data_IF_598068781263
#
_entry.id   IF_598068781263
#
_cell.length_a   1.000
_cell.length_b   1.000
_cell.length_c   1.000
_cell.angle_alpha   90.00
_cell.angle_beta   90.00
_cell.angle_gamma   90.00
#
_symmetry.space_group_name_H-M   'P 1'
#
loop_
_entity.id
_entity.type
_entity.pdbx_description
1 polymer ?
#
# COMPACT_ATOMS: atom_id res chain seq x y z
N UNK A 1 -10.08 13.45 -12.83
CA UNK A 1 -8.65 13.09 -13.42
C UNK A 1 -7.72 14.11 -12.82
N UNK A 2 -6.42 13.95 -12.59
CA UNK A 2 -5.63 15.20 -11.48
C UNK A 2 -4.89 14.61 -11.67
N UNK A 3 -3.63 16.23 -11.73
CA UNK A 3 -2.19 15.89 -11.65
C UNK A 3 -1.82 15.45 -10.03
N UNK A 4 -0.85 14.55 -9.98
CA UNK A 4 -0.82 14.56 -8.56
C UNK A 4 1.14 15.15 -8.01
N UNK A 5 1.64 15.75 -8.01
CA UNK A 5 3.31 15.77 -8.67
C UNK A 5 3.84 15.09 -9.85
N UNK A 6 4.84 15.30 -9.88
CA UNK A 6 5.50 14.92 -11.34
C UNK A 6 4.90 13.30 -11.74
N UNK A 7 4.82 12.86 -12.94
CA UNK A 7 4.59 11.61 -13.69
C UNK A 7 3.65 10.59 -13.35
N UNK A 8 2.32 11.41 -12.28
CA UNK A 8 1.45 11.05 -11.42
C UNK A 8 -0.06 11.50 -11.58
N UNK A 9 -0.79 10.37 -12.07
CA UNK A 9 -2.16 10.42 -11.87
C UNK A 9 -2.96 10.15 -10.78
N UNK A 10 -3.70 10.99 -10.33
CA UNK A 10 -4.93 10.26 -9.79
C UNK A 10 -6.59 10.58 -10.23
N UNK A 11 -6.93 9.54 -10.15
CA UNK A 11 -8.39 9.01 -10.69
C UNK A 11 -9.29 8.35 -9.59
N UNK A 12 -10.55 9.69 -9.45
CA UNK A 12 -11.72 9.96 -8.59
C UNK A 12 -12.37 9.22 -9.25
N UNK A 13 -13.84 8.47 -8.82
CA UNK A 13 -14.96 8.57 -9.24
C UNK A 13 -16.23 8.00 -8.60
N UNK A 14 -17.35 8.63 -8.38
CA UNK A 14 -18.35 8.16 -7.80
C UNK A 14 -19.38 8.05 -8.35
N UNK A 15 -20.40 7.64 -7.72
CA UNK A 15 -21.79 8.02 -8.18
C UNK A 15 -22.70 8.75 -7.58
N UNK A 16 -22.32 9.32 -6.26
CA UNK A 16 -23.21 10.17 -5.52
C UNK A 16 -22.99 11.68 -5.78
N UNK A 17 -22.19 12.04 -7.33
CA UNK A 17 -21.58 13.18 -7.54
C UNK A 17 -21.00 14.32 -6.99
N UNK A 18 -20.55 13.27 -5.49
CA UNK A 18 -19.78 13.86 -4.82
C UNK A 18 -18.53 13.48 -4.64
N UNK A 19 -17.22 14.04 -5.03
CA UNK A 19 -15.96 13.47 -4.86
C UNK A 19 -15.01 13.87 -3.18
N UNK A 20 -15.23 12.97 -2.55
CA UNK A 20 -14.12 13.35 -1.43
C UNK A 20 -13.07 14.01 -1.42
N UNK A 21 -12.34 14.76 -0.82
CA UNK A 21 -11.01 15.09 -0.80
C UNK A 21 -10.28 14.61 0.46
N UNK A 22 -10.77 13.81 0.97
CA UNK A 22 -9.85 12.44 1.84
C UNK A 22 -8.81 12.51 0.56
N UNK A 23 -7.14 12.15 1.61
CA UNK A 23 -6.12 11.92 0.55
C UNK A 23 -5.43 10.31 1.38
N UNK A 24 -6.03 9.87 2.68
CA UNK A 24 -5.68 9.13 3.38
C UNK A 24 -4.05 9.17 3.87
N UNK A 25 -3.54 8.26 3.42
CA UNK A 25 -2.02 8.36 3.80
C UNK A 25 -1.59 8.80 3.03
N UNK A 26 -1.57 9.91 1.57
CA UNK A 26 -0.82 10.27 0.43
C UNK A 26 -0.58 11.50 1.36
N UNK A 27 0.43 12.12 1.34
CA UNK A 27 1.06 13.79 0.88
C UNK A 27 1.11 14.64 0.06
N UNK A 28 0.29 15.45 0.19
CA UNK A 28 0.11 16.94 -0.19
C UNK A 28 1.44 16.86 -1.37
N UNK A 29 1.42 17.24 -2.74
CA UNK A 29 2.66 17.36 -3.83
C UNK A 29 2.54 18.57 -4.36
N UNK A 30 3.84 18.86 -5.11
CA UNK A 30 4.08 20.14 -6.08
C UNK A 30 2.95 20.13 -7.28
N UNK A 31 2.06 21.00 -6.96
CA UNK A 31 1.00 21.15 -8.24
C UNK A 31 1.72 21.08 -9.69
N UNK A 32 1.16 20.59 -10.47
CA UNK A 32 2.02 20.47 -11.76
C UNK A 32 0.43 20.59 -13.03
N UNK A 33 0.63 21.12 -13.71
CA UNK A 33 -0.17 21.79 -14.58
C UNK A 33 0.02 20.54 -15.58
N UNK A 34 -1.35 20.05 -16.00
CA UNK A 34 -1.67 18.82 -17.04
C UNK A 34 -1.44 19.43 -18.66
N UNK A 35 -1.04 18.58 -19.18
CA UNK A 35 -1.18 19.34 -20.59
C UNK A 35 -2.63 18.44 -21.22
N UNK A 36 -3.67 18.70 -21.70
CA UNK A 36 -5.36 18.43 -21.99
C UNK A 36 -4.99 18.68 -23.18
N UNK A 37 -5.57 17.65 -23.98
CA UNK A 37 -6.07 17.55 -25.47
C UNK A 37 -7.13 17.18 -25.88
N UNK A 38 -8.18 17.84 -26.88
CA UNK A 38 -9.69 17.10 -26.84
C UNK A 38 -9.50 16.55 -28.47
N UNK A 39 -9.54 15.55 -28.68
CA UNK A 39 -9.78 14.76 -30.24
C UNK A 39 -10.63 14.42 -30.09
N UNK A 40 -10.89 13.97 -31.49
CA UNK A 40 -12.36 12.90 -32.40
C UNK A 40 -12.23 11.93 -31.34
N UNK A 41 -12.82 11.33 -30.45
CA UNK A 41 -13.24 10.05 -29.88
C UNK A 41 -12.61 10.13 -28.37
N UNK A 42 -11.84 10.91 -27.98
CA UNK A 42 -11.30 10.62 -26.78
C UNK A 42 -10.63 12.43 -26.56
N UNK A 43 -10.38 12.34 -25.29
CA UNK A 43 -9.31 13.00 -24.07
C UNK A 43 -8.42 12.81 -23.71
N UNK A 44 -7.03 13.33 -24.11
CA UNK A 44 -5.71 12.76 -23.64
C UNK A 44 -5.42 14.04 -22.38
N UNK A 45 -4.34 13.40 -21.50
CA UNK A 45 -4.62 14.14 -20.42
C UNK A 45 -2.73 13.55 -19.64
N UNK A 46 -2.03 14.32 -19.99
CA UNK A 46 -0.93 14.14 -20.03
C UNK A 46 -0.07 14.59 -18.60
N UNK A 47 0.87 14.17 -17.85
CA UNK A 47 1.67 14.83 -16.81
C UNK A 47 2.92 14.37 -17.23
N UNK A 48 3.95 14.66 -17.46
CA UNK A 48 5.34 14.36 -17.74
C UNK A 48 5.48 12.95 -18.83
N UNK A 49 6.06 11.71 -17.57
CA UNK A 49 6.17 10.56 -18.54
C UNK A 49 4.78 9.35 -18.98
N UNK A 50 3.63 10.10 -18.07
CA UNK A 50 2.55 9.01 -18.15
C UNK A 50 1.43 9.88 -18.90
N UNK A 51 0.27 9.57 -19.69
CA UNK A 51 -0.81 10.34 -20.28
C UNK A 51 -1.83 8.77 -20.12
N UNK A 52 -3.36 9.70 -19.34
CA UNK A 52 -4.18 9.30 -19.44
C UNK A 52 -4.88 9.44 -21.00
N UNK A 53 -5.61 8.49 -21.65
CA UNK A 53 -6.82 8.61 -22.87
C UNK A 53 -7.72 8.38 -22.04
N UNK A 54 -8.72 8.95 -22.70
CA UNK A 54 -10.37 9.07 -21.87
C UNK A 54 -11.04 8.90 -23.25
N UNK A 55 -11.74 7.65 -23.17
CA UNK A 55 -12.70 7.39 -24.43
C UNK A 55 -14.05 7.85 -24.49
N UNK A 56 -14.45 9.05 -25.05
CA UNK A 56 -15.73 9.20 -25.12
C UNK A 56 -16.52 9.04 -25.32
N UNK A 57 -17.10 7.98 -26.09
CA UNK A 57 -18.34 6.91 -25.57
C UNK A 57 -18.38 6.64 -24.45
N UNK A 58 -17.74 6.11 -23.69
CA UNK A 58 -18.18 5.29 -22.34
C UNK A 58 -17.09 5.84 -21.34
N UNK A 59 -16.20 6.69 -21.43
CA UNK A 59 -14.99 7.21 -20.31
C UNK A 59 -14.20 6.17 -20.21
N UNK A 60 -13.68 5.29 -20.46
CA UNK A 60 -12.97 4.36 -20.26
C UNK A 60 -11.58 4.72 -20.21
N UNK A 61 -10.78 4.56 -19.48
CA UNK A 61 -9.00 5.17 -19.02
C UNK A 61 -8.15 3.87 -19.83
N UNK A 62 -6.96 4.20 -20.58
CA UNK A 62 -6.15 3.85 -20.77
C UNK A 62 -4.82 4.76 -20.83
N UNK A 63 -3.97 4.09 -19.57
CA UNK A 63 -3.04 4.81 -19.72
C UNK A 63 -1.21 4.20 -20.33
N UNK A 64 -1.01 5.22 -20.53
CA UNK A 64 0.86 4.68 -21.20
C UNK A 64 1.64 5.55 -20.70
N UNK A 65 2.71 4.97 -21.33
CA UNK A 65 4.10 5.76 -21.18
C UNK A 65 3.93 6.96 -22.30
N UNK A 66 5.20 8.02 -22.11
CA UNK A 66 5.78 8.46 -23.19
C UNK A 66 5.92 7.93 -24.46
N UNK A 67 6.61 6.84 -24.56
CA UNK A 67 7.24 5.86 -25.82
C UNK A 67 5.41 5.13 -26.53
N UNK A 68 4.38 5.51 -25.69
CA UNK A 68 3.02 4.56 -26.40
C UNK A 68 2.57 3.53 -26.01
N UNK A 69 3.74 2.77 -25.36
CA UNK A 69 2.99 1.66 -24.42
C UNK A 69 1.82 1.75 -23.26
N UNK A 70 1.20 0.53 -23.72
CA UNK A 70 0.33 0.79 -22.57
C UNK A 70 0.38 0.17 -21.45
N UNK A 71 0.46 1.26 -20.27
CA UNK A 71 0.79 0.18 -18.91
C UNK A 71 -0.32 -0.14 -18.14
N UNK A 72 -1.35 0.51 -18.40
CA UNK A 72 -2.67 0.20 -17.56
C UNK A 72 -4.27 0.40 -18.42
N UNK A 73 -5.19 -0.70 -18.22
CA UNK A 73 -6.47 -0.03 -18.95
C UNK A 73 -7.31 -0.69 -18.28
N UNK A 74 -8.94 0.10 -18.73
CA UNK A 74 -9.83 -0.52 -18.53
C UNK A 74 -10.76 -1.32 -18.74
N UNK A 75 -11.29 -2.64 -18.33
CA UNK A 75 -11.64 -3.51 -19.30
C UNK A 75 -13.13 -3.24 -19.93
N UNK A 76 -13.21 -3.45 -20.93
CA UNK A 76 -14.41 -3.34 -22.04
C UNK A 76 -15.17 -4.59 -22.35
N UNK A 77 -16.78 -4.24 -21.90
CA UNK A 77 -17.17 -5.54 -22.59
C UNK A 77 -18.38 -5.17 -23.38
N UNK A 78 -18.75 -5.47 -24.70
CA UNK A 78 -19.49 -5.34 -25.65
C UNK A 78 -20.99 -5.20 -25.34
N UNK A 79 -21.69 -6.03 -24.16
CA UNK A 79 -22.78 -5.96 -23.56
C UNK A 79 -22.74 -5.42 -22.68
N UNK A 80 -21.75 -4.92 -21.98
CA UNK A 80 -21.86 -4.29 -20.23
C UNK A 80 -21.23 -2.71 -20.20
N UNK A 81 -21.85 -1.90 -20.63
CA UNK A 81 -21.04 -0.59 -21.30
C UNK A 81 -20.47 0.20 -20.22
N UNK A 82 -20.57 -0.75 -19.25
CA UNK A 82 -19.39 0.35 -17.57
C UNK A 82 -19.03 -1.06 -17.27
N UNK A 83 -18.26 -2.08 -17.50
CA UNK A 83 -18.00 -3.30 -16.93
C UNK A 83 -16.63 -3.17 -15.94
N UNK A 84 -15.97 -2.12 -16.16
CA UNK A 84 -14.75 -1.56 -15.50
C UNK A 84 -15.28 -1.41 -14.11
N UNK A 85 -16.20 0.22 -14.03
CA UNK A 85 -16.72 0.26 -12.96
C UNK A 85 -17.54 0.11 -12.17
N UNK A 86 -18.07 -0.43 -11.44
CA UNK A 86 -18.97 -0.90 -10.56
C UNK A 86 -19.72 -0.83 -9.51
N UNK A 87 -20.72 0.13 -8.96
CA UNK A 87 -21.41 0.18 -7.82
C UNK A 87 -22.43 0.10 -7.62
N UNK A 88 -22.51 -0.44 -6.56
CA UNK A 88 -23.50 -1.50 -5.90
C UNK A 88 -23.84 -0.61 -4.68
N UNK A 89 -24.81 -0.41 -4.57
CA UNK A 89 -25.42 0.79 -3.14
C UNK A 89 -25.41 0.14 -2.01
N UNK A 90 -24.92 0.50 -0.94
CA UNK A 90 -24.77 -0.17 0.16
C UNK A 90 -25.40 0.80 1.57
N UNK A 91 -26.56 2.19 0.99
CA UNK A 91 -27.02 3.15 1.70
C UNK A 91 -26.20 4.07 1.36
N UNK A 92 -26.96 5.62 1.38
CA UNK A 92 -26.61 6.72 1.16
C UNK A 92 -25.70 7.03 0.40
N UNK A 93 -24.75 7.89 0.50
CA UNK A 93 -23.79 7.75 -0.67
C UNK A 93 -22.37 6.42 -0.43
N UNK A 94 -22.24 5.46 0.15
CA UNK A 94 -21.76 3.84 0.19
C UNK A 94 -22.06 3.38 -0.69
N UNK A 95 -20.71 2.58 -1.53
CA UNK A 95 -20.86 1.95 -2.49
C UNK A 95 -20.28 0.51 -2.23
N UNK A 96 -20.63 -0.90 -2.31
CA UNK A 96 -19.78 -1.62 -2.80
C UNK A 96 -19.10 -1.09 -4.29
N UNK A 97 -18.02 -1.30 -4.33
CA UNK A 97 -17.07 -0.54 -5.15
C UNK A 97 -16.11 -1.95 -5.92
N UNK A 98 -16.38 -2.08 -7.76
CA UNK A 98 -15.31 -3.21 -8.44
C UNK A 98 -14.54 -2.29 -9.47
N UNK A 99 -13.18 -1.85 -9.45
CA UNK A 99 -12.78 -1.48 -10.62
C UNK A 99 -11.83 -2.95 -10.78
N UNK A 100 -11.97 -3.31 -12.33
CA UNK A 100 -11.64 -4.06 -13.16
C UNK A 100 -10.42 -3.46 -14.60
N UNK A 101 -9.23 -4.15 -14.55
CA UNK A 101 -8.27 -4.04 -15.72
C UNK A 101 -8.13 -5.26 -16.49
N UNK A 102 -8.17 -5.13 -17.90
CA UNK A 102 -7.30 -6.04 -18.41
C UNK A 102 -5.98 -6.63 -17.75
N UNK A 103 -6.47 -8.06 -18.21
CA UNK A 103 -4.81 -8.56 -17.24
C UNK A 103 -3.74 -8.59 -18.99
N UNK A 104 -2.63 -7.97 -18.53
CA UNK A 104 -1.81 -8.85 -19.66
C UNK A 104 -1.08 -10.14 -18.84
N UNK A 105 -0.81 -11.16 -19.59
CA UNK A 105 -0.34 -12.79 -19.05
C UNK A 105 1.12 -12.47 -18.54
N UNK A 106 1.93 -11.46 -19.56
CA UNK A 106 3.05 -11.83 -19.23
C UNK A 106 3.82 -10.54 -18.49
N UNK A 107 2.80 -9.96 -17.71
CA UNK A 107 3.00 -8.77 -17.19
C UNK A 107 3.12 -9.68 -15.36
N UNK A 108 4.43 -9.15 -14.90
CA UNK A 108 4.95 -9.26 -13.39
C UNK A 108 4.58 -8.52 -12.57
N UNK A 109 3.89 -8.81 -11.22
CA UNK A 109 3.16 -7.72 -10.21
C UNK A 109 3.68 -8.10 -8.99
N UNK A 110 4.27 -7.24 -8.05
CA UNK A 110 4.98 -7.16 -6.60
C UNK A 110 4.02 -6.11 -5.92
N UNK A 111 4.30 -6.16 -4.73
CA UNK A 111 4.23 -5.48 -3.56
C UNK A 111 3.16 -5.86 -2.92
N UNK A 112 1.71 -5.30 -2.61
CA UNK A 112 0.57 -5.41 -2.07
C UNK A 112 1.10 -5.66 -0.36
N UNK A 113 1.96 -5.69 -0.26
CA UNK A 113 2.43 -5.46 1.57
C UNK A 113 3.14 -7.23 2.10
N UNK A 114 2.11 -7.63 2.87
CA UNK A 114 2.87 -9.18 3.55
C UNK A 114 1.99 -9.71 3.62
N UNK A 115 1.77 -11.17 3.10
CA UNK A 115 1.07 -11.88 2.79
C UNK A 115 1.67 -13.51 3.18
N UNK A 116 0.81 -14.26 4.37
CA UNK A 116 1.51 -15.50 4.38
C UNK A 116 1.64 -16.63 2.61
N UNK A 117 2.07 -16.08 2.07
CA UNK A 117 1.88 -17.14 0.94
C UNK A 117 3.97 -17.16 0.03
N UNK A 118 3.70 -18.21 -0.58
CA UNK A 118 5.26 -18.02 -1.54
C UNK A 118 5.75 -17.19 -2.76
N UNK A 119 4.43 -16.39 -2.68
CA UNK A 119 4.79 -15.67 -4.82
C UNK A 119 5.57 -14.37 -4.08
N UNK A 120 6.34 -14.30 -4.61
CA UNK A 120 7.20 -13.22 -4.99
C UNK A 120 6.76 -11.81 -6.13
N UNK A 121 6.36 -12.84 -7.40
CA UNK A 121 5.07 -12.16 -8.06
C UNK A 121 4.01 -12.80 -7.96
N UNK A 122 3.06 -11.64 -7.92
CA UNK A 122 2.07 -11.41 -7.52
C UNK A 122 0.86 -12.20 -8.59
N UNK A 123 1.10 -12.19 -10.04
CA UNK A 123 0.49 -13.09 -10.97
C UNK A 123 0.09 -14.09 -10.96
N UNK A 124 -1.51 -14.01 -11.19
CA UNK A 124 -2.16 -15.09 -10.45
C UNK A 124 -3.05 -15.27 -9.32
N UNK A 125 -2.91 -14.50 -8.60
CA UNK A 125 -2.88 -14.46 -7.05
C UNK A 125 -4.48 -13.79 -7.30
N UNK A 126 -5.08 -14.02 -5.79
CA UNK A 126 -5.95 -13.06 -5.40
C UNK A 126 -5.46 -12.98 -3.11
N UNK A 127 -5.40 -11.62 -3.34
CA UNK A 127 -5.19 -10.82 -2.03
C UNK A 127 -6.04 -10.54 -1.34
N UNK A 128 -6.51 -11.32 -0.29
CA UNK A 128 -7.93 -10.07 0.75
C UNK A 128 -7.24 -8.77 1.05
N UNK A 129 -7.46 -7.36 1.15
CA UNK A 129 -6.98 -6.36 1.41
C UNK A 129 -8.03 -5.81 2.95
N UNK A 130 -7.27 -6.60 3.92
CA UNK A 130 -7.71 -6.64 5.41
C UNK A 130 -6.27 -6.97 6.05
N UNK A 131 -6.00 -6.47 7.56
CA UNK A 131 -5.36 -6.41 8.35
C UNK A 131 -5.41 -7.74 9.00
N UNK A 132 -4.34 -8.55 9.21
CA UNK A 132 -5.24 -9.88 10.38
C UNK A 132 -3.49 -10.18 11.35
N UNK A 133 -3.54 -11.35 12.05
CA UNK A 133 -1.83 -11.31 12.35
C UNK A 133 -1.05 -12.51 11.24
N UNK A 134 0.17 -12.14 10.87
CA UNK A 134 0.57 -12.51 9.66
C UNK A 134 0.63 -11.88 8.29
N UNK A 135 -0.26 -10.99 8.60
CA UNK A 135 -0.85 -10.58 7.19
C UNK A 135 -1.11 -9.09 6.67
N UNK A 136 -0.26 -8.44 6.42
CA UNK A 136 -0.52 -6.44 6.29
C UNK A 136 -0.86 -6.03 4.59
N UNK A 137 -1.71 -5.74 5.17
CA UNK A 137 -2.37 -4.95 3.58
C UNK A 137 -2.07 -3.39 3.27
N UNK A 138 -1.14 -3.33 2.42
CA UNK A 138 -0.47 -2.15 1.40
C UNK A 138 -0.89 -1.66 0.27
N UNK A 139 -1.77 -1.75 -0.19
CA UNK A 139 -1.89 -1.99 -1.30
C UNK A 139 -1.40 -0.94 -2.29
N UNK A 140 -0.02 -1.22 -2.60
CA UNK A 140 0.92 -0.21 -3.62
C UNK A 140 1.39 -1.70 -4.28
N UNK A 141 0.79 -1.73 -5.73
CA UNK A 141 1.68 -2.55 -6.97
C UNK A 141 2.44 -2.25 -7.80
N UNK A 142 3.39 -2.71 -7.92
CA UNK A 142 4.61 -2.38 -8.82
C UNK A 142 4.25 -3.65 -9.97
N UNK A 143 4.29 -3.31 -11.11
CA UNK A 143 4.06 -3.71 -12.69
C UNK A 143 5.46 -3.51 -12.98
N UNK A 144 5.98 -4.88 -13.58
CA UNK A 144 7.49 -4.70 -14.92
C UNK A 144 6.91 -4.26 -16.02
N UNK A 145 5.76 -3.32 -16.18
CA UNK A 145 5.32 -2.90 -17.47
C UNK A 145 5.94 -1.07 -16.97
N UNK A 146 6.55 -0.93 -15.97
CA UNK A 146 6.88 0.26 -15.67
C UNK A 146 6.39 1.31 -14.58
N UNK A 147 4.77 0.62 -14.00
CA UNK A 147 4.67 1.97 -13.52
C UNK A 147 4.27 1.36 -11.76
N UNK A 148 4.02 2.12 -11.06
CA UNK A 148 2.90 1.72 -10.03
C UNK A 148 1.83 2.05 -9.80
N UNK A 149 0.54 1.12 -9.15
CA UNK A 149 -0.10 1.79 -8.54
C UNK A 149 -0.52 1.80 -7.35
N UNK A 150 -1.28 2.64 -6.74
CA UNK A 150 -1.35 2.64 -5.35
C UNK A 150 -3.18 2.46 -5.34
N UNK A 151 -3.62 1.46 -4.48
CA UNK A 151 -5.09 1.55 -4.31
C UNK A 151 -5.28 2.34 -2.76
N UNK A 152 -5.89 3.39 -3.09
CA UNK A 152 -5.96 4.67 -2.28
C UNK A 152 -7.60 4.66 -1.47
N UNK A 153 -7.83 3.23 -1.23
CA UNK A 153 -8.72 2.85 0.09
C UNK A 153 -8.68 2.02 0.90
N UNK A 154 -8.91 2.40 1.95
CA UNK A 154 -8.94 1.75 3.33
C UNK A 154 -9.84 0.97 3.85
N UNK A 155 -10.76 0.32 2.77
CA UNK A 155 -12.04 -0.78 2.87
C UNK A 155 -11.34 -1.89 2.96
N UNK A 156 -12.20 -2.92 3.92
CA UNK A 156 -11.51 -4.43 3.22
C UNK A 156 -12.55 -4.68 2.11
N UNK A 157 -11.81 -5.42 1.30
CA UNK A 157 -12.21 -5.56 0.23
C UNK A 157 -11.26 -6.91 -0.48
N UNK A 158 -10.66 -6.68 -1.77
CA UNK A 158 -9.85 -7.98 -2.57
C UNK A 158 -9.33 -7.32 -3.82
N UNK A 159 -8.17 -7.53 -4.07
CA UNK A 159 -7.12 -7.55 -4.69
C UNK A 159 -6.97 -8.54 -6.12
N UNK A 160 -7.85 -9.01 -7.65
CA UNK A 160 -7.92 -10.35 -7.62
C UNK A 160 -7.05 -9.92 -9.45
N UNK A 161 -5.37 -10.64 -8.79
CA UNK A 161 -4.10 -10.56 -10.00
C UNK A 161 -4.29 -11.25 -10.98
N UNK A 162 -5.43 -11.70 -11.45
CA UNK A 162 -5.63 -12.75 -12.06
C UNK A 162 -4.89 -12.62 -13.72
N UNK A 163 -4.97 -14.07 -14.51
CA UNK A 163 -4.65 -14.15 -15.75
C UNK A 163 -5.62 -13.28 -16.85
N UNK A 164 -6.95 -13.16 -16.49
CA UNK A 164 -7.90 -12.76 -17.37
C UNK A 164 -8.41 -11.51 -17.35
N UNK A 165 -8.11 -11.08 -15.67
CA UNK A 165 -8.43 -9.61 -15.52
C UNK A 165 -8.01 -9.01 -14.12
N UNK A 166 -7.53 -8.10 -13.85
CA UNK A 166 -6.32 -7.30 -12.49
C UNK A 166 -8.17 -6.31 -12.20
N UNK A 167 -8.32 -6.87 -11.23
CA UNK A 167 -9.88 -6.46 -10.21
C UNK A 167 -9.61 -5.90 -8.87
N UNK A 168 -9.76 -4.57 -8.47
CA UNK A 168 -10.06 -4.49 -6.81
C UNK A 168 -11.24 -3.93 -6.48
N UNK A 169 -11.34 -4.39 -5.41
CA UNK A 169 -13.06 -4.48 -4.75
C UNK A 169 -12.79 -3.85 -3.11
N UNK A 170 -13.75 -2.93 -2.88
CA UNK A 170 -13.83 -2.46 -1.91
C UNK A 170 -15.30 -2.61 -0.72
N UNK A 171 -15.52 -3.39 -0.10
CA UNK A 171 -16.74 -3.67 0.39
C UNK A 171 -17.92 -2.59 0.94
N UNK A 172 -17.23 -1.44 1.39
CA UNK A 172 -17.83 0.12 1.61
C UNK A 172 -16.81 0.89 1.57
N UNK A 173 -17.26 1.90 0.65
CA UNK A 173 -16.73 2.95 0.10
C UNK A 173 -17.45 3.98 -0.41
N UNK A 174 -17.20 5.55 -0.64
CA UNK A 174 -17.55 6.52 -1.21
C UNK A 174 -17.66 6.45 -2.85
N UNK A 175 -16.27 6.06 -2.90
CA UNK A 175 -15.78 6.65 -4.38
C UNK A 175 -14.26 5.65 -4.52
N UNK A 176 -14.63 5.56 -6.03
CA UNK A 176 -13.05 4.99 -6.72
C UNK A 176 -12.10 5.85 -6.72
N UNK A 177 -10.88 5.73 -5.85
CA UNK A 177 -9.72 6.76 -5.54
C UNK A 177 -8.27 5.64 -5.59
N UNK A 178 -7.34 5.95 -7.05
CA UNK A 178 -6.58 5.80 -6.70
C UNK A 178 -5.17 6.60 -7.61
N UNK A 179 -3.81 6.12 -7.21
CA UNK A 179 -3.24 6.71 -7.94
C UNK A 179 -2.21 5.76 -9.00
N UNK A 180 -1.84 6.33 -9.97
CA UNK A 180 -1.07 5.57 -11.45
C UNK A 180 0.22 6.37 -11.74
N UNK A 181 1.69 6.15 -11.57
CA UNK A 181 2.39 6.83 -11.83
C UNK A 181 3.47 5.74 -12.93
N UNK A 182 4.30 6.61 -13.39
CA UNK A 182 5.47 5.42 -14.73
C UNK A 182 6.68 6.29 -14.52
N UNK A 183 7.45 5.21 -14.47
CA UNK A 183 9.14 5.38 -14.42
C UNK A 183 9.86 4.55 -15.23
N UNK A 184 11.02 4.83 -15.92
CA UNK A 184 11.63 3.30 -16.56
C UNK A 184 12.55 2.13 -15.75
N UNK A 185 12.25 2.75 -14.28
CA UNK A 185 13.13 1.57 -13.13
C UNK A 185 12.23 1.22 -11.92
N UNK A 186 12.49 0.13 -11.29
CA UNK A 186 11.82 -0.26 -10.46
C UNK A 186 12.18 0.78 -9.19
N UNK A 187 13.52 1.08 -8.93
CA UNK A 187 13.85 1.92 -8.13
C UNK A 187 13.32 3.52 -8.38
N UNK A 188 13.36 4.12 -9.45
CA UNK A 188 12.85 5.14 -9.88
C UNK A 188 10.93 5.27 -8.91
N UNK A 189 10.69 3.69 -9.57
CA UNK A 189 8.97 3.59 -8.97
C UNK A 189 8.71 3.26 -7.25
N UNK A 190 9.53 2.86 -6.55
CA UNK A 190 9.83 3.23 -5.35
C UNK A 190 10.08 4.45 -4.84
N UNK A 191 11.40 5.05 -5.20
CA UNK A 191 11.72 6.51 -4.81
C UNK A 191 9.80 7.23 -4.97
N UNK A 192 9.26 7.42 -6.02
CA UNK A 192 7.93 7.83 -6.43
C UNK A 192 6.84 7.53 -5.37
N UNK A 193 6.62 6.62 -5.21
CA UNK A 193 5.86 5.80 -3.85
C UNK A 193 6.10 6.40 -2.86
N UNK A 194 7.49 6.37 -2.47
CA UNK A 194 8.00 6.60 -1.10
C UNK A 194 7.93 8.76 -1.26
N UNK A 195 8.03 9.19 -2.36
CA UNK A 195 7.38 10.15 -2.30
C UNK A 195 6.26 10.93 -2.14
N UNK A 196 5.35 9.76 -2.59
CA UNK A 196 4.23 9.91 -2.07
C UNK A 196 3.22 10.19 -0.49
N UNK A 197 4.43 8.60 -0.67
CA UNK A 197 3.59 8.10 1.13
C UNK A 197 4.43 8.15 2.30
N UNK A 198 5.48 9.22 2.51
CA UNK A 198 6.54 9.48 2.99
C UNK A 198 7.76 8.67 3.33
N UNK A 199 8.90 9.43 3.14
CA UNK A 199 9.96 8.60 3.24
C UNK A 199 10.49 8.43 4.43
N UNK A 200 10.96 6.44 4.72
CA UNK A 200 11.63 6.29 6.16
C UNK A 200 12.68 7.25 6.53
N UNK A 201 12.35 7.64 7.71
CA UNK A 201 13.77 8.12 8.60
C UNK A 201 15.11 7.00 8.50
N UNK A 202 15.99 7.45 9.42
CA UNK A 202 17.56 7.11 8.97
C UNK A 202 17.08 5.97 10.11
N UNK A 203 17.53 4.63 10.15
CA UNK A 203 17.63 3.85 10.98
C UNK A 203 18.83 3.94 12.30
N UNK A 204 18.35 4.01 13.10
CA UNK A 204 19.35 4.71 14.41
C UNK A 204 20.26 3.41 14.57
N UNK A 205 21.43 3.75 15.00
CA UNK A 205 22.83 2.45 14.61
C UNK A 205 22.35 1.34 15.47
N UNK A 206 21.99 1.30 16.76
CA UNK A 206 21.58 -0.24 17.58
C UNK A 206 20.47 -1.01 16.84
N UNK A 207 19.81 -0.22 15.83
CA UNK A 207 18.91 -0.85 15.20
C UNK A 207 19.23 -1.97 13.81
N UNK A 208 20.27 -1.81 13.49
CA UNK A 208 21.25 -2.67 12.76
C UNK A 208 21.96 -4.14 13.50
N UNK A 209 22.09 -3.49 14.51
CA UNK A 209 22.79 -4.70 15.59
C UNK A 209 21.83 -5.99 15.89
N UNK A 210 22.22 -6.92 16.88
CA UNK A 210 21.59 -8.28 17.13
C UNK A 210 20.52 -7.78 18.17
N UNK A 211 19.15 -8.77 18.13
CA UNK A 211 17.92 -8.69 18.52
C UNK A 211 17.71 -9.48 19.09
N UNK A 212 18.03 -9.80 20.54
CA UNK A 212 17.37 -10.80 21.63
C UNK A 212 16.04 -10.66 21.79
N UNK A 213 14.80 -11.75 21.36
CA UNK A 213 13.71 -12.07 22.29
C UNK A 213 13.33 -13.61 21.86
N UNK A 214 12.25 -13.38 22.83
CA UNK A 214 11.69 -14.83 23.04
C UNK A 214 10.28 -14.71 23.44
N UNK A 215 9.52 -15.68 23.89
CA UNK A 215 8.29 -16.07 24.16
C UNK A 215 8.18 -16.34 25.35
N UNK A 216 8.54 -16.20 26.72
CA UNK A 216 8.76 -14.54 27.38
C UNK A 216 9.57 -14.75 28.24
N UNK A 217 10.52 -13.33 28.48
CA UNK A 217 11.04 -13.37 29.80
C UNK A 217 10.35 -12.99 30.70
N UNK A 218 9.82 -13.41 31.67
CA UNK A 218 8.95 -13.87 32.65
C UNK A 218 9.63 -12.33 33.73
N UNK A 219 10.48 -12.13 34.26
CA UNK A 219 10.98 -10.54 35.27
C UNK A 219 11.79 -9.84 34.94
N UNK A 220 12.04 -9.25 35.58
CA UNK A 220 13.43 -8.29 35.57
C UNK A 220 14.50 -9.52 35.36
N UNK A 221 14.80 -10.04 36.43
CA UNK A 221 15.89 -10.61 36.77
C UNK A 221 16.22 -11.42 35.95
N UNK A 222 15.19 -12.40 35.12
CA UNK A 222 15.21 -13.42 33.88
C UNK A 222 16.04 -12.78 32.67
N UNK A 223 15.69 -11.41 32.27
CA UNK A 223 15.95 -10.39 31.19
C UNK A 223 17.16 -10.20 31.31
N UNK A 224 17.48 -9.55 32.72
CA UNK A 224 19.05 -9.21 32.77
C UNK A 224 20.05 -10.38 32.77
N UNK A 225 19.62 -11.22 33.57
CA UNK A 225 20.62 -12.40 33.49
C UNK A 225 21.22 -13.22 32.31
N UNK A 226 20.18 -12.63 31.23
CA UNK A 226 20.33 -13.22 29.69
C UNK A 226 21.51 -12.10 29.17
N UNK A 227 20.80 -10.89 28.89
CA UNK A 227 21.90 -9.73 28.78
C UNK A 227 23.13 -9.94 29.35
N UNK A 228 23.44 -10.33 30.73
CA UNK A 228 24.99 -10.37 31.20
C UNK A 228 25.47 -11.45 30.64
N UNK A 229 25.19 -12.88 30.24
CA UNK A 229 25.11 -13.51 29.67
C UNK A 229 25.85 -13.25 28.41
N UNK A 230 25.52 -12.96 27.37
CA UNK A 230 26.06 -12.07 26.34
C UNK A 230 27.10 -11.93 26.51
N UNK A 231 27.15 -10.60 27.22
CA UNK A 231 28.12 -9.74 27.71
C UNK A 231 29.81 -10.73 28.26
N UNK A 232 29.33 -11.56 29.22
CA UNK A 232 30.40 -12.41 29.75
C UNK A 232 30.96 -13.25 28.79
N UNK A 233 30.07 -13.66 27.63
CA UNK A 233 31.11 -14.72 26.28
C UNK A 233 31.07 -13.85 25.19
N UNK A 234 31.21 -12.65 25.45
CA UNK A 234 31.75 -11.37 24.32
C UNK A 234 30.62 -11.52 23.24
N UNK A 235 29.74 -12.26 23.59
CA UNK A 235 28.72 -11.81 22.38
C UNK A 235 27.98 -10.64 22.18
N UNK A 236 27.72 -10.38 20.89
CA UNK A 236 27.10 -8.70 20.20
C UNK A 236 25.52 -8.89 20.90
N UNK A 237 25.32 -7.78 21.51
CA UNK A 237 23.81 -7.85 21.71
C UNK A 237 23.46 -6.50 21.53
N UNK A 238 22.55 -5.80 20.77
CA UNK A 238 22.10 -4.34 20.82
C UNK A 238 20.49 -3.88 21.52
N UNK A 239 20.05 -4.57 21.25
CA UNK A 239 18.12 -4.89 21.74
C UNK A 239 17.95 -6.34 22.32
N UNK A 240 17.65 -6.07 23.45
CA UNK A 240 16.95 -7.10 24.49
C UNK A 240 15.41 -6.62 24.38
N UNK A 241 14.31 -7.39 24.00
CA UNK A 241 12.71 -7.37 24.26
C UNK A 241 12.30 -7.65 25.15
N UNK A 242 11.57 -6.90 26.14
CA UNK A 242 10.06 -7.78 27.20
C UNK A 242 8.97 -7.80 26.51
N UNK A 243 8.57 -9.29 26.67
CA UNK A 243 7.72 -9.36 25.49
C UNK A 243 6.27 -9.23 26.13
N UNK A 244 4.34 -9.85 25.58
CA UNK A 244 3.41 -9.14 26.15
C UNK A 244 3.40 -9.84 27.37
N UNK A 245 2.12 -9.13 28.12
CA UNK A 245 1.56 -10.04 30.18
C UNK A 245 2.96 -9.26 30.51
N UNK A 246 4.08 -8.35 30.21
CA UNK A 246 4.62 -8.11 31.82
C UNK A 246 3.80 -6.85 32.42
N UNK A 247 2.47 -6.32 31.91
CA UNK A 247 1.95 -5.55 32.82
C UNK A 247 0.92 -6.26 33.58
N UNK A 248 0.15 -5.31 34.69
CA UNK A 248 -0.64 -6.41 35.32
C UNK A 248 -2.39 -6.61 34.77
N UNK A 249 -2.93 -5.40 33.56
CA UNK A 249 -3.80 -6.05 33.28
C UNK A 249 -3.58 -5.03 32.07
N UNK A 250 -4.43 -5.94 30.99
CA UNK A 250 -4.23 -5.48 29.56
C UNK A 250 -5.15 -3.57 29.63
N UNK A 251 -4.22 -2.70 29.16
CA UNK A 251 -4.57 -1.55 28.57
C UNK A 251 -3.72 -0.48 29.90
N UNK A 252 -3.36 -0.82 30.83
CA UNK A 252 -2.37 -0.35 31.71
C UNK A 252 -1.28 0.05 31.22
N UNK A 253 -0.53 -0.51 30.48
CA UNK A 253 0.52 -0.07 29.61
C UNK A 253 1.72 0.52 30.68
N UNK A 254 2.01 -0.62 31.49
CA UNK A 254 3.47 -0.22 32.80
C UNK A 254 3.48 -1.92 32.86
N UNK A 255 4.61 -1.64 33.48
CA UNK A 255 5.39 -2.34 33.88
C UNK A 255 4.47 -3.29 35.34
N UNK A 256 4.34 -4.36 35.38
CA UNK A 256 4.11 -5.04 36.71
C UNK A 256 5.30 -5.32 37.82
N UNK A 257 4.69 -4.64 38.77
CA UNK A 257 5.86 -4.28 39.83
C UNK A 257 6.11 -5.49 40.79
N UNK A 258 5.64 -7.09 40.93
CA UNK A 258 5.67 -7.61 41.19
C UNK A 258 6.94 -8.38 40.24
N UNK A 259 7.08 -8.40 38.99
CA UNK A 259 7.84 -9.27 38.05
C UNK A 259 9.36 -8.46 37.85
N UNK A 260 8.71 -7.18 38.11
CA UNK A 260 9.81 -5.93 37.55
C UNK A 260 9.64 -4.52 37.95
N UNK A 261 10.78 -4.90 38.91
CA UNK A 261 10.29 -4.17 40.38
C UNK A 261 10.87 -3.06 40.40
N UNK A 262 12.18 -2.82 39.14
CA UNK A 262 12.55 -1.64 39.37
C UNK A 262 13.56 -1.64 37.50
N UNK A 263 12.24 -1.02 36.69
CA UNK A 263 12.53 -1.02 35.28
C UNK A 263 13.51 0.15 34.93
N UNK A 264 13.48 1.11 35.80
CA UNK A 264 14.52 2.63 35.13
C UNK A 264 16.17 1.84 35.79
N UNK A 265 16.36 0.90 36.87
CA UNK A 265 17.57 0.36 37.22
C UNK A 265 17.64 -0.39 36.28
N UNK A 266 16.76 -1.30 35.81
CA UNK A 266 17.01 -2.32 34.45
C UNK A 266 17.52 -2.03 33.56
N UNK A 267 17.03 -0.34 32.93
CA UNK A 267 17.21 0.34 31.48
C UNK A 267 18.67 0.89 31.88
N UNK A 268 18.70 1.39 32.99
CA UNK A 268 20.40 1.96 33.54
C UNK A 268 21.57 0.96 33.11
N UNK A 269 21.17 -0.37 33.26
CA UNK A 269 22.31 -1.25 33.38
C UNK A 269 22.20 -1.88 32.07
N UNK A 270 21.14 -2.11 31.51
CA UNK A 270 21.37 -2.04 29.59
C UNK A 270 21.69 -1.45 28.69
#
# INVERSE_FOLDING_TARGET
METFGENTLRFRSSKSLHISPEQWNILDQTPVTPVIEVLDGRAVFTNGAIRAEIRERDGLVTYLNDQNEVLLKETYFHHVTRYARQYKSRGSDHFELTLTFEADKDEHLYGMGQYPNDCLDLKGTTLELAQKNTQISIPFLLSSKGYGFIWNNPSIGRAELSMTQTRFTAEYARQIDYFIFAADTPADLVHRYAGLTGKSPTMPDYGAGFWQSKLRYSSQEELLSVAREYKDRGLPLSVIVADFFHWPHSGDWKFDPVFWPDPEGMVREL
#
